data_IF_673642211303
#
_entry.id   IF_673642211303
#
_cell.length_a   1.000
_cell.length_b   1.000
_cell.length_c   1.000
_cell.angle_alpha   90.00
_cell.angle_beta   90.00
_cell.angle_gamma   90.00
#
_symmetry.space_group_name_H-M   'P 1'
#
loop_
_entity.id
_entity.type
_entity.pdbx_description
1 polymer ?
#
# COMPACT_ATOMS: atom_id res chain seq x y z
N UNK A 1 3.14 4.65 32.35
CA UNK A 1 4.12 5.23 33.00
C UNK A 1 5.08 6.15 32.06
N UNK A 2 4.77 7.83 31.92
CA UNK A 2 5.39 8.88 30.73
C UNK A 2 6.96 8.61 31.12
N UNK A 3 7.50 8.37 30.23
CA UNK A 3 8.98 8.61 30.24
C UNK A 3 9.19 10.23 31.03
N UNK A 4 10.24 9.99 31.87
CA UNK A 4 10.67 11.13 32.74
C UNK A 4 10.91 12.37 31.68
N UNK A 5 12.04 12.56 30.27
CA UNK A 5 12.16 13.15 29.21
C UNK A 5 11.20 13.89 28.85
N UNK A 6 10.04 12.88 28.47
CA UNK A 6 9.05 13.89 27.58
C UNK A 6 8.10 14.59 29.02
N UNK A 7 8.32 13.87 30.11
CA UNK A 7 7.56 15.07 31.04
C UNK A 7 8.29 16.26 31.40
N UNK A 8 9.64 16.65 31.39
CA UNK A 8 10.16 17.69 31.65
C UNK A 8 10.38 18.05 30.45
N UNK A 9 9.83 17.38 29.18
CA UNK A 9 9.76 18.54 27.77
C UNK A 9 8.26 19.23 27.97
N UNK A 10 7.51 18.47 28.12
CA UNK A 10 6.05 19.39 28.23
C UNK A 10 5.58 19.86 29.15
N UNK A 11 6.55 20.29 30.19
CA UNK A 11 6.04 20.84 31.28
C UNK A 11 7.51 22.29 31.14
N UNK A 12 8.40 22.34 30.30
CA UNK A 12 9.08 23.35 29.75
C UNK A 12 8.28 24.23 28.83
N UNK A 13 7.67 23.42 27.73
CA UNK A 13 6.79 23.98 26.94
C UNK A 13 5.79 24.71 27.61
N UNK A 14 5.44 24.21 28.43
CA UNK A 14 3.87 24.76 28.93
C UNK A 14 4.48 26.48 29.95
N UNK A 15 5.49 25.86 30.79
CA UNK A 15 6.29 27.35 31.29
C UNK A 15 6.90 28.55 29.93
N UNK A 16 6.79 27.71 29.04
CA UNK A 16 7.61 29.14 28.18
C UNK A 16 5.72 29.65 27.46
N UNK A 17 5.15 28.79 27.45
CA UNK A 17 3.59 29.26 26.89
C UNK A 17 3.04 30.15 27.93
N UNK A 18 3.08 29.75 29.37
CA UNK A 18 3.18 30.70 30.32
C UNK A 18 3.42 32.14 30.55
N UNK A 19 4.64 31.84 30.33
CA UNK A 19 5.92 32.94 30.40
C UNK A 19 5.43 34.21 29.33
N UNK A 20 4.89 33.83 27.74
CA UNK A 20 4.41 34.69 26.92
C UNK A 20 3.25 35.27 27.49
N UNK A 21 1.89 34.42 27.97
CA UNK A 21 1.14 35.10 28.30
C UNK A 21 0.90 36.33 29.33
N UNK A 22 2.46 35.73 30.29
CA UNK A 22 2.48 36.61 31.12
C UNK A 22 2.84 38.08 30.64
N UNK A 23 3.66 38.14 30.26
CA UNK A 23 4.77 39.33 28.72
C UNK A 23 3.57 40.00 28.30
N UNK A 24 2.82 39.42 27.61
CA UNK A 24 1.57 39.89 26.97
C UNK A 24 0.80 40.45 28.03
N UNK A 25 0.48 40.12 28.81
CA UNK A 25 -0.91 40.41 30.34
C UNK A 25 0.01 42.08 30.74
N UNK A 26 1.50 41.83 31.18
CA UNK A 26 2.37 42.96 31.80
C UNK A 26 2.62 44.12 30.90
N UNK A 27 2.76 43.99 29.66
CA UNK A 27 2.68 44.86 28.36
C UNK A 27 2.73 45.99 28.64
N UNK A 28 1.36 45.91 28.53
CA UNK A 28 0.53 46.99 28.86
C UNK A 28 0.59 47.94 30.20
N UNK A 29 0.89 47.29 31.07
CA UNK A 29 1.27 48.25 32.44
C UNK A 29 2.56 48.68 32.51
N UNK A 30 3.47 48.35 31.59
CA UNK A 30 4.88 48.23 31.56
C UNK A 30 4.73 49.65 30.34
N UNK A 31 3.68 49.77 29.97
CA UNK A 31 3.57 50.87 28.77
C UNK A 31 4.42 50.87 27.17
N UNK A 32 4.63 49.04 27.11
CA UNK A 32 4.53 48.50 26.18
C UNK A 32 3.68 48.58 24.92
N UNK A 33 3.86 49.01 23.74
CA UNK A 33 3.02 48.65 22.92
C UNK A 33 2.44 47.28 22.96
N UNK A 34 1.62 46.81 23.42
CA UNK A 34 0.95 45.53 23.12
C UNK A 34 0.71 45.12 21.48
N UNK A 35 0.51 45.92 20.66
CA UNK A 35 0.53 44.97 19.31
C UNK A 35 1.94 45.09 18.70
N UNK A 36 2.98 45.44 19.35
CA UNK A 36 4.73 45.16 18.88
C UNK A 36 4.96 43.85 19.63
N UNK A 37 4.07 43.56 20.98
CA UNK A 37 4.47 42.19 21.41
C UNK A 37 3.67 41.32 20.47
N UNK A 38 2.32 41.40 20.52
CA UNK A 38 2.25 40.12 19.42
C UNK A 38 2.59 40.34 18.55
N UNK A 39 3.10 41.51 17.59
CA UNK A 39 3.54 41.03 16.59
C UNK A 39 4.75 40.25 16.51
N UNK A 40 5.90 39.90 17.71
CA UNK A 40 6.80 39.29 18.06
C UNK A 40 6.30 37.97 18.04
N UNK A 41 5.56 37.53 19.19
CA UNK A 41 5.30 36.62 19.25
C UNK A 41 4.57 35.57 18.29
N UNK A 42 3.96 36.42 17.39
CA UNK A 42 2.83 35.96 16.48
C UNK A 42 3.98 35.41 15.01
N UNK A 43 5.52 36.44 15.00
CA UNK A 43 6.45 35.89 14.02
C UNK A 43 7.04 34.67 14.36
N UNK A 44 7.15 34.66 16.08
CA UNK A 44 7.91 33.25 16.45
C UNK A 44 7.13 32.14 16.57
N UNK A 45 5.90 32.51 16.37
CA UNK A 45 4.46 31.06 16.50
C UNK A 45 4.77 30.88 15.12
N UNK A 46 5.05 31.51 14.24
CA UNK A 46 4.91 31.30 12.63
C UNK A 46 6.08 30.49 12.26
N UNK A 47 7.18 31.02 12.94
CA UNK A 47 8.33 30.35 12.62
C UNK A 47 8.28 28.61 13.33
N UNK A 48 7.89 28.40 14.70
CA UNK A 48 7.74 27.43 15.13
C UNK A 48 6.63 26.47 14.59
N UNK A 49 5.97 27.05 13.83
CA UNK A 49 4.70 26.05 13.07
C UNK A 49 5.52 25.59 11.65
N UNK A 50 6.28 26.66 11.30
CA UNK A 50 7.09 25.82 9.90
C UNK A 50 7.93 24.90 10.23
N UNK A 51 9.00 24.71 11.37
CA UNK A 51 9.54 24.59 11.87
C UNK A 51 8.74 22.91 11.95
N UNK A 52 7.39 23.00 12.35
CA UNK A 52 6.69 21.71 12.87
C UNK A 52 5.65 20.98 11.64
N UNK A 53 5.74 21.37 10.78
CA UNK A 53 4.71 21.66 9.43
C UNK A 53 4.94 20.09 9.29
N UNK A 54 5.71 19.37 8.93
CA UNK A 54 6.08 17.82 9.04
C UNK A 54 5.38 17.01 9.87
N UNK A 55 5.69 17.41 11.06
CA UNK A 55 5.34 16.40 12.38
C UNK A 55 4.19 16.53 12.30
N UNK A 56 3.14 17.88 12.19
CA UNK A 56 1.89 17.88 12.37
C UNK A 56 1.18 17.63 10.97
N UNK A 57 2.04 17.36 9.83
CA UNK A 57 1.02 16.91 8.40
C UNK A 57 1.30 15.15 8.81
N UNK A 58 1.96 14.52 9.32
CA UNK A 58 1.80 13.67 9.86
C UNK A 58 0.97 12.54 10.96
N UNK A 59 0.72 13.59 11.50
CA UNK A 59 -0.28 13.71 12.37
C UNK A 59 -1.92 13.69 11.66
N UNK A 60 -2.10 14.59 11.13
CA UNK A 60 -2.83 14.83 10.32
C UNK A 60 -3.24 13.77 9.33
N UNK A 61 -1.92 13.22 8.37
CA UNK A 61 -2.41 11.84 8.10
C UNK A 61 -2.80 10.62 8.87
N UNK A 62 -1.59 10.38 9.66
CA UNK A 62 -2.12 9.21 10.90
C UNK A 62 -3.80 9.34 11.38
N UNK A 63 -4.64 10.20 11.70
CA UNK A 63 -5.70 11.01 11.86
C UNK A 63 -6.90 10.48 10.78
N UNK A 64 -6.21 10.76 9.48
CA UNK A 64 -7.33 10.17 8.45
C UNK A 64 -7.41 9.21 8.26
N UNK A 65 -6.27 9.11 7.84
CA UNK A 65 -5.97 7.00 7.92
C UNK A 65 -6.93 5.94 8.90
N UNK A 66 -7.05 6.56 10.28
CA UNK A 66 -7.63 6.25 11.05
C UNK A 66 -9.53 6.44 11.05
N UNK A 67 -9.75 7.44 10.53
CA UNK A 67 -11.03 7.94 10.80
C UNK A 67 -11.80 7.25 9.25
N UNK A 68 -11.10 7.29 7.65
CA UNK A 68 -11.54 7.40 6.98
C UNK A 68 -11.71 5.55 6.32
N UNK A 69 -10.32 5.03 6.80
CA UNK A 69 -9.69 3.32 6.65
C UNK A 69 -9.42 3.23 5.72
N UNK A 70 -8.76 3.59 4.83
CA UNK A 70 -8.49 3.12 3.33
C UNK A 70 -8.05 2.18 3.40
N UNK A 71 -7.35 1.35 4.94
CA UNK A 71 -6.49 0.28 4.63
C UNK A 71 -6.63 0.43 6.44
N UNK A 72 -6.84 -0.77 6.63
CA UNK A 72 -6.47 -1.53 7.87
C UNK A 72 -5.28 -2.58 8.53
N UNK A 73 -5.37 -2.42 9.61
CA UNK A 73 -4.32 -3.10 10.16
C UNK A 73 -4.78 -5.49 9.93
N UNK A 74 -3.33 -5.90 9.00
CA UNK A 74 -3.44 -7.09 8.54
C UNK A 74 -3.59 -6.37 6.63
N UNK A 75 -3.69 -5.86 6.02
CA UNK A 75 -4.16 -5.61 4.97
C UNK A 75 -2.82 -5.48 4.29
N UNK A 76 -2.43 -6.21 2.98
CA UNK A 76 -1.61 -5.85 1.73
C UNK A 76 -2.02 -4.34 1.07
N UNK A 77 -0.88 -3.60 1.46
CA UNK A 77 -1.10 -2.54 0.27
C UNK A 77 0.26 -2.61 -0.18
N UNK A 78 -0.05 -1.43 -1.46
CA UNK A 78 1.46 -1.01 -2.16
C UNK A 78 0.86 0.05 -2.47
N UNK A 79 2.05 0.77 -2.35
CA UNK A 79 2.28 2.42 -2.56
C UNK A 79 3.57 2.57 -3.53
N UNK A 80 3.16 3.98 -4.14
CA UNK A 80 4.45 4.26 -5.20
C UNK A 80 6.26 4.30 -4.02
N UNK A 81 6.15 3.76 -2.42
CA UNK A 81 7.66 3.90 -2.35
C UNK A 81 7.60 2.37 -1.47
N UNK A 82 6.65 1.73 -1.23
CA UNK A 82 6.88 0.35 -0.39
C UNK A 82 5.45 -0.33 -0.42
N UNK A 83 5.94 -1.58 -0.45
CA UNK A 83 4.43 -2.14 -0.10
C UNK A 83 4.42 -3.67 1.23
N UNK A 84 3.73 -4.01 1.40
CA UNK A 84 3.69 -4.96 2.84
C UNK A 84 2.31 -5.01 3.44
N UNK A 85 2.61 -5.39 4.14
CA UNK A 85 1.23 -5.85 5.11
C UNK A 85 1.05 -4.93 6.02
N UNK A 86 -0.04 -4.21 6.76
CA UNK A 86 0.62 -3.41 8.00
C UNK A 86 -0.03 -4.02 9.06
N UNK A 87 1.48 -3.67 9.88
CA UNK A 87 1.67 -4.08 11.21
C UNK A 87 1.34 -3.20 12.14
N UNK A 88 1.18 -2.20 12.06
CA UNK A 88 0.62 -0.88 13.12
C UNK A 88 0.49 0.64 12.47
N UNK A 89 -0.63 0.70 12.74
CA UNK A 89 -1.06 2.18 11.96
C UNK A 89 -0.82 3.06 13.43
N UNK A 90 0.04 4.10 13.64
CA UNK A 90 0.62 4.82 14.59
C UNK A 90 0.14 6.05 14.50
N UNK A 91 0.38 7.14 15.34
CA UNK A 91 0.29 8.48 15.13
C UNK A 91 0.88 9.36 13.67
N UNK A 92 2.04 9.08 14.02
CA UNK A 92 3.15 9.71 12.81
C UNK A 92 3.43 8.92 11.66
N UNK A 93 3.39 7.45 12.55
CA UNK A 93 4.38 6.78 11.20
C UNK A 93 3.53 5.42 10.77
N UNK A 94 3.40 4.55 9.72
CA UNK A 94 2.88 3.75 9.84
C UNK A 94 3.76 2.25 9.46
N UNK A 95 3.81 1.11 9.96
CA UNK A 95 4.63 -0.17 9.98
C UNK A 95 3.90 -1.01 9.16
N UNK A 96 4.62 -1.56 7.65
CA UNK A 96 4.49 -2.55 7.24
C UNK A 96 5.42 -3.39 7.06
N UNK A 97 5.48 -4.73 7.11
CA UNK A 97 6.07 -5.59 6.82
C UNK A 97 6.17 -6.27 5.63
N UNK A 98 7.07 -6.56 4.88
CA UNK A 98 7.70 -7.30 3.78
C UNK A 98 6.80 -8.77 3.75
N UNK A 99 7.50 -9.20 2.69
CA UNK A 99 6.59 -11.41 2.56
C UNK A 99 7.79 -11.25 3.27
N UNK A 100 9.30 -10.90 3.04
CA UNK A 100 10.52 -11.34 3.08
C UNK A 100 11.08 -10.98 4.69
N UNK A 101 9.81 -10.53 5.67
CA UNK A 101 10.05 -10.60 7.08
C UNK A 101 10.85 -8.87 7.47
N UNK A 102 10.99 -8.43 6.88
CA UNK A 102 11.29 -6.59 6.79
C UNK A 102 10.54 -5.77 7.25
N UNK A 103 10.79 -4.70 8.04
CA UNK A 103 9.90 -3.64 8.46
C UNK A 103 10.50 -2.45 8.19
N UNK A 104 9.33 -1.70 7.11
CA UNK A 104 8.99 -0.34 6.63
C UNK A 104 8.34 0.51 7.79
N UNK A 105 8.78 1.40 7.80
CA UNK A 105 8.13 2.71 8.73
C UNK A 105 8.16 3.85 8.28
N UNK A 106 6.70 4.02 7.36
CA UNK A 106 6.09 5.30 6.77
C UNK A 106 5.45 6.59 7.05
N UNK A 107 6.35 7.40 7.18
CA UNK A 107 5.13 8.86 7.19
C UNK A 107 3.95 8.85 6.96
N UNK A 108 2.80 8.87 7.76
CA UNK A 108 1.47 8.75 7.35
C UNK A 108 0.96 9.92 6.72
N UNK A 109 1.28 11.13 6.67
CA UNK A 109 1.69 12.09 5.70
C UNK A 109 1.55 11.69 4.43
N UNK A 110 3.03 11.07 4.30
CA UNK A 110 2.74 10.25 3.19
C UNK A 110 1.77 9.93 2.39
N UNK A 111 1.62 8.46 3.37
CA UNK A 111 0.73 7.55 2.98
C UNK A 111 -0.87 8.22 2.74
N UNK A 112 -0.86 9.37 3.86
CA UNK A 112 -2.41 9.75 3.44
C UNK A 112 -2.77 10.48 1.87
N UNK A 113 -1.29 10.95 1.48
CA UNK A 113 -1.19 12.37 0.37
C UNK A 113 -1.15 11.17 -0.69
N UNK A 114 -0.76 9.92 -1.15
CA UNK A 114 -0.31 9.06 -1.78
C UNK A 114 -1.02 8.19 -2.55
N UNK A 115 -1.14 7.55 -3.85
CA UNK A 115 -2.27 6.87 -4.54
C UNK A 115 -1.95 5.13 -3.59
N UNK A 116 -2.84 4.70 -2.70
CA UNK A 116 -2.66 3.59 -2.33
C UNK A 116 -3.50 2.25 -3.12
N UNK A 117 -2.95 0.60 -3.33
CA UNK A 117 -3.78 -0.34 -3.77
C UNK A 117 -3.69 -0.65 -2.38
N UNK A 118 -5.02 -1.33 -2.19
CA UNK A 118 -5.65 -2.36 -1.35
C UNK A 118 -5.19 -3.57 -1.95
N UNK A 119 -4.55 -3.97 -1.82
CA UNK A 119 -4.56 -5.48 -2.30
C UNK A 119 -5.59 -6.82 -1.71
N UNK A 120 -5.75 -6.60 -0.26
CA UNK A 120 -6.88 -7.12 0.45
C UNK A 120 -7.88 -7.27 0.54
N UNK A 121 -8.52 -5.54 0.11
CA UNK A 121 -9.72 -5.13 0.47
C UNK A 121 -11.04 -5.63 0.23
N UNK A 122 -10.70 -6.65 -1.19
CA UNK A 122 -11.84 -7.58 -1.07
C UNK A 122 -11.55 -9.14 -1.18
N UNK A 123 -12.77 -9.36 -1.00
CA UNK A 123 -12.32 -10.86 -0.84
C UNK A 123 -12.48 -11.80 -2.01
N UNK A 124 -12.30 -11.30 -2.81
CA UNK A 124 -11.91 -12.20 -4.14
C UNK A 124 -11.07 -11.37 -5.38
N UNK A 125 -9.92 -11.99 -5.69
CA UNK A 125 -9.20 -11.46 -7.13
C UNK A 125 -9.24 -12.03 -8.05
N UNK A 126 -8.88 -11.11 -9.50
CA UNK A 126 -8.40 -11.70 -10.85
C UNK A 126 -7.09 -11.89 -10.76
N UNK A 127 -7.37 -13.03 -11.57
CA UNK A 127 -5.96 -14.07 -11.72
C UNK A 127 -5.64 -13.53 -13.26
N UNK A 128 -4.36 -12.95 -13.44
CA UNK A 128 -4.34 -12.70 -15.07
C UNK A 128 -2.81 -13.60 -15.51
N UNK A 129 -2.62 -14.62 -16.47
CA UNK A 129 -1.44 -15.53 -16.53
C UNK A 129 -1.48 -15.46 -18.19
N UNK A 130 0.04 -15.37 -18.15
CA UNK A 130 0.14 -15.17 -20.02
C UNK A 130 1.20 -16.45 -19.87
N UNK A 131 1.21 -17.11 -21.09
CA UNK A 131 1.90 -18.05 -21.62
C UNK A 131 2.12 -18.48 -22.83
N UNK A 132 3.37 -18.08 -23.45
CA UNK A 132 3.94 -18.22 -24.48
C UNK A 132 3.78 -19.62 -25.31
N UNK A 133 3.29 -19.69 -26.79
CA UNK A 133 3.09 -20.47 -27.43
C UNK A 133 4.09 -20.82 -28.64
N UNK A 134 4.74 -21.27 -29.53
CA UNK A 134 5.39 -21.58 -30.30
C UNK A 134 4.52 -20.53 -31.75
N UNK A 135 4.64 -20.22 -33.01
CA UNK A 135 3.54 -19.51 -34.12
C UNK A 135 2.71 -21.01 -34.61
N UNK A 136 3.96 -21.81 -34.73
CA UNK A 136 3.46 -23.36 -35.51
C UNK A 136 2.58 -24.32 -34.56
N UNK A 137 2.07 -23.46 -33.06
CA UNK A 137 1.24 -24.61 -32.52
C UNK A 137 -0.05 -23.97 -32.65
N UNK A 138 -1.22 -25.13 -32.23
CA UNK A 138 -2.75 -24.94 -32.71
C UNK A 138 -3.30 -23.93 -31.65
N UNK A 139 -3.23 -22.69 -31.59
CA UNK A 139 -3.58 -21.59 -30.50
C UNK A 139 -5.12 -22.25 -30.33
N UNK A 140 -6.04 -22.66 -30.95
CA UNK A 140 -7.21 -23.11 -30.23
C UNK A 140 -6.70 -24.24 -29.63
N UNK A 141 -6.15 -25.50 -29.52
CA UNK A 141 -5.54 -26.63 -28.60
C UNK A 141 -4.84 -25.72 -27.67
N UNK A 142 -4.16 -24.93 -27.45
CA UNK A 142 -3.47 -24.17 -26.48
C UNK A 142 -4.80 -23.25 -25.38
N UNK A 143 -5.30 -22.70 -26.36
CA UNK A 143 -6.63 -22.09 -25.43
C UNK A 143 -7.28 -22.76 -24.58
N UNK A 144 -7.85 -24.26 -25.35
CA UNK A 144 -8.36 -25.07 -24.68
C UNK A 144 -7.95 -25.57 -23.38
N UNK A 145 -6.58 -26.32 -23.60
CA UNK A 145 -5.49 -26.50 -22.35
C UNK A 145 -5.24 -25.42 -21.18
N UNK A 146 -5.28 -24.00 -21.52
CA UNK A 146 -5.22 -23.00 -20.40
C UNK A 146 -6.81 -22.85 -19.95
N UNK A 147 -7.66 -23.32 -20.57
CA UNK A 147 -9.29 -23.30 -20.10
C UNK A 147 -9.65 -24.68 -19.45
N UNK A 148 -9.30 -25.65 -19.29
CA UNK A 148 -9.46 -26.76 -18.83
C UNK A 148 -8.04 -26.92 -17.68
N UNK A 149 -6.89 -26.18 -17.40
CA UNK A 149 -6.11 -26.31 -16.62
C UNK A 149 -6.86 -25.10 -15.41
N UNK A 150 -7.23 -24.17 -15.86
CA UNK A 150 -8.22 -23.18 -14.93
C UNK A 150 -9.67 -24.04 -14.45
N UNK A 151 -10.35 -24.60 -15.23
CA UNK A 151 -11.60 -25.36 -14.80
C UNK A 151 -11.08 -26.58 -13.64
N UNK A 152 -10.12 -27.38 -14.17
CA UNK A 152 -9.60 -28.68 -12.97
C UNK A 152 -9.51 -27.36 -11.79
N UNK A 153 -8.98 -26.46 -11.56
CA UNK A 153 -8.10 -26.15 -10.01
C UNK A 153 -9.69 -25.94 -9.44
N UNK A 154 -9.36 -26.35 -8.62
CA UNK A 154 -10.83 -26.39 -7.35
C UNK A 154 -11.18 -24.59 -6.69
N UNK A 155 -10.13 -24.02 -6.56
CA UNK A 155 -9.80 -22.79 -5.93
C UNK A 155 -10.36 -21.62 -6.67
N UNK A 156 -10.57 -21.90 -7.93
CA UNK A 156 -11.06 -20.96 -8.84
C UNK A 156 -12.70 -21.19 -8.85
N UNK A 157 -13.05 -19.95 -8.51
CA UNK A 157 -14.35 -19.23 -8.74
C UNK A 157 -15.18 -19.38 -9.86
N UNK A 158 -15.84 -20.55 -10.38
CA UNK A 158 -16.69 -21.08 -11.48
C UNK A 158 -17.67 -20.31 -11.95
N UNK A 159 -18.37 -19.60 -10.56
CA UNK A 159 -19.33 -18.70 -10.50
C UNK A 159 -19.12 -17.30 -11.74
N UNK A 160 -18.05 -17.15 -11.70
CA UNK A 160 -17.12 -15.75 -11.90
C UNK A 160 -16.27 -16.26 -13.47
N UNK A 161 -16.48 -14.70 -14.55
CA UNK A 161 -16.12 -15.16 -15.95
C UNK A 161 -14.64 -16.23 -15.89
N UNK A 162 -14.50 -17.05 -16.86
CA UNK A 162 -12.99 -17.57 -17.24
C UNK A 162 -12.94 -17.34 -18.72
N UNK A 163 -11.85 -16.54 -19.02
CA UNK A 163 -11.39 -16.06 -19.88
C UNK A 163 -10.33 -16.69 -20.60
N UNK A 164 -10.39 -16.95 -21.89
CA UNK A 164 -8.40 -17.32 -22.54
C UNK A 164 -8.89 -17.00 -24.05
N UNK A 165 -7.70 -16.08 -23.74
CA UNK A 165 -7.55 -14.93 -25.23
C UNK A 165 -6.70 -14.94 -25.99
N UNK A 166 -5.64 -14.42 -26.98
CA UNK A 166 -4.74 -14.38 -27.59
C UNK A 166 -4.23 -12.88 -26.73
N UNK A 167 -3.45 -12.61 -26.02
CA UNK A 167 -2.79 -11.09 -25.52
C UNK A 167 -1.83 -10.91 -26.08
N UNK A 168 -0.73 -11.10 -26.88
CA UNK A 168 -0.12 -9.92 -27.98
C UNK A 168 0.61 -11.27 -28.76
N UNK A 169 1.45 -10.97 -29.54
CA UNK A 169 2.18 -11.47 -30.56
C UNK A 169 3.81 -11.29 -30.77
N UNK A 170 4.47 -11.71 -29.80
CA UNK A 170 5.98 -11.43 -29.51
C UNK A 170 6.55 -11.73 -30.74
N UNK A 171 7.89 -11.21 -30.96
CA UNK A 171 8.76 -11.73 -32.07
C UNK A 171 9.03 -13.01 -32.00
N UNK A 172 8.91 -14.02 -30.61
CA UNK A 172 9.17 -15.68 -31.10
C UNK A 172 8.27 -16.64 -30.44
N UNK A 173 7.00 -16.21 -30.53
CA UNK A 173 6.09 -16.72 -29.57
C UNK A 173 4.99 -15.81 -29.49
N UNK A 174 3.31 -16.33 -29.67
CA UNK A 174 2.59 -16.41 -29.19
C UNK A 174 1.61 -16.19 -27.90
N UNK A 175 1.49 -15.00 -27.10
CA UNK A 175 1.30 -14.74 -25.83
C UNK A 175 0.12 -15.14 -25.76
N UNK A 176 -0.54 -16.37 -25.00
CA UNK A 176 -1.87 -16.90 -24.70
C UNK A 176 -2.11 -15.70 -23.47
N UNK A 177 -3.16 -15.39 -23.37
CA UNK A 177 -3.62 -15.12 -21.76
C UNK A 177 -4.72 -16.04 -21.51
N UNK A 178 -4.98 -16.36 -20.00
CA UNK A 178 -5.96 -17.27 -19.11
C UNK A 178 -6.56 -16.30 -17.97
N UNK A 179 -7.93 -15.85 -17.53
CA UNK A 179 -8.35 -14.87 -16.56
C UNK A 179 -9.20 -15.75 -15.50
N UNK A 180 -9.05 -15.58 -14.83
CA UNK A 180 -9.92 -16.32 -13.74
C UNK A 180 -9.99 -15.64 -12.12
N UNK A 181 -11.11 -16.02 -11.65
CA UNK A 181 -11.10 -15.50 -10.12
C UNK A 181 -10.89 -16.46 -8.90
N UNK A 182 -10.44 -16.12 -8.18
CA UNK A 182 -9.96 -16.86 -6.50
C UNK A 182 -10.18 -16.20 -5.48
N UNK A 183 -10.42 -16.31 -4.56
CA UNK A 183 -10.29 -15.72 -3.36
C UNK A 183 -9.22 -15.49 -2.63
N UNK A 184 -8.77 -14.46 -2.32
CA UNK A 184 -7.84 -12.82 -1.83
C UNK A 184 -7.00 -14.05 -1.59
N UNK A 185 -7.22 -15.10 -0.44
CA UNK A 185 -5.82 -15.77 0.10
C UNK A 185 -5.11 -16.54 -0.39
N UNK A 186 -6.06 -17.17 -1.31
CA UNK A 186 -5.64 -18.17 -2.38
C UNK A 186 -4.85 -17.93 -3.89
N UNK A 187 -4.66 -16.53 -3.92
CA UNK A 187 -4.42 -15.99 -4.95
C UNK A 187 -2.66 -16.64 -5.46
N UNK A 188 -1.70 -16.31 -5.01
CA UNK A 188 -1.00 -16.96 -4.99
C UNK A 188 -0.48 -18.31 -4.92
N UNK A 189 -1.22 -18.94 -4.28
CA UNK A 189 -1.47 -20.49 -4.49
C UNK A 189 -1.59 -21.09 -6.05
N UNK A 190 -2.94 -20.09 -6.65
CA UNK A 190 -3.92 -20.55 -7.84
C UNK A 190 -2.86 -20.06 -9.01
N UNK A 191 -2.47 -18.88 -8.50
CA UNK A 191 -1.84 -18.40 -9.65
C UNK A 191 -0.55 -19.08 -9.66
N UNK A 192 0.59 -19.73 -8.81
CA UNK A 192 1.46 -20.68 -9.40
C UNK A 192 0.92 -22.11 -10.10
N UNK A 193 0.31 -22.47 -9.27
CA UNK A 193 -0.12 -23.56 -9.84
C UNK A 193 -0.48 -23.52 -11.37
N UNK A 194 -1.83 -22.51 -11.44
CA UNK A 194 -2.04 -22.21 -13.06
C UNK A 194 -0.76 -22.30 -14.09
N UNK A 195 0.17 -21.85 -13.32
CA UNK A 195 1.61 -21.81 -14.22
C UNK A 195 2.25 -22.63 -14.37
N UNK A 196 2.34 -23.38 -13.86
CA UNK A 196 3.17 -24.84 -13.28
C UNK A 196 2.37 -25.66 -14.28
N UNK A 197 0.95 -25.56 -14.15
CA UNK A 197 -0.14 -26.96 -14.68
C UNK A 197 0.15 -26.25 -16.40
N UNK A 198 0.02 -24.74 -16.66
CA UNK A 198 0.14 -24.51 -18.30
C UNK A 198 1.14 -24.88 -19.25
N UNK A 199 2.66 -24.84 -18.00
CA UNK A 199 3.68 -25.41 -18.38
C UNK A 199 3.55 -27.11 -18.90
N UNK A 200 3.09 -27.56 -18.28
CA UNK A 200 3.17 -29.06 -18.25
C UNK A 200 2.40 -29.71 -19.18
N UNK A 201 1.40 -28.94 -19.46
CA UNK A 201 0.20 -29.37 -20.57
C UNK A 201 0.83 -28.72 -22.07
N UNK A 202 1.31 -27.80 -22.14
CA UNK A 202 1.65 -27.17 -23.30
C UNK A 202 2.98 -28.10 -23.88
N UNK A 203 3.72 -28.31 -22.62
CA UNK A 203 5.17 -29.05 -23.22
C UNK A 203 4.51 -30.77 -23.56
N UNK A 204 3.62 -31.05 -22.97
CA UNK A 204 3.37 -32.13 -23.51
C UNK A 204 2.67 -32.31 -24.79
N UNK A 205 2.36 -31.49 -25.54
CA UNK A 205 1.60 -31.73 -26.84
C UNK A 205 2.72 -31.01 -27.41
N UNK A 206 3.96 -29.83 -27.38
CA UNK A 206 4.43 -30.19 -28.16
C UNK A 206 5.74 -30.47 -28.60
N UNK A 207 6.02 -31.53 -27.40
CA UNK A 207 7.02 -32.82 -28.06
C UNK A 207 6.64 -33.02 -29.05
N UNK A 208 7.05 -33.25 -30.72
CA UNK A 208 6.93 -34.05 -31.90
C UNK A 208 7.52 -35.57 -31.30
N UNK A 209 6.77 -36.63 -31.78
CA UNK A 209 7.84 -37.72 -31.62
C UNK A 209 8.83 -37.87 -32.78
N UNK A 210 10.16 -36.90 -32.23
CA UNK A 210 11.15 -37.24 -32.77
C UNK A 210 12.51 -38.54 -32.07
N UNK A 211 12.48 -39.24 -32.16
CA UNK A 211 13.58 -40.21 -32.05
C UNK A 211 13.49 -41.05 -32.60
#
# INVERSE_FOLDING_TARGET
NVDLTIRKFLLSTLKVLLYALVVLGLSERLGINQASVVAILGSAGVAIGLAWQGSLSNFAGGMIILFCRPFVRGDYIVSPKAEGIVDTIGVIYTILLTPDNKRISIPNGTLANDVITNVTANDTRRIDIQVGVSYDSDIRKAKKLIKDAIDENGLVLKNKEILTYVSDLASSAVILGGRAWCKTDDYWTVRWGLIAVSYTHLRAHETPEHL
#
